data_IF_194483474638
#
_entry.id   IF_194483474638
#
_cell.length_a   1.000
_cell.length_b   1.000
_cell.length_c   1.000
_cell.angle_alpha   90.00
_cell.angle_beta   90.00
_cell.angle_gamma   90.00
#
_symmetry.space_group_name_H-M   'P 1'
#
loop_
_entity.id
_entity.type
_entity.pdbx_description
1 polymer ?
#
# COMPACT_ATOMS: atom_id res chain seq x y z
N UNK A 1 0.62 46.37 -11.39
CA UNK A 1 0.95 44.97 -10.20
C UNK A 1 0.90 43.90 -11.30
N UNK A 2 2.37 43.46 -12.10
CA UNK A 2 2.35 42.43 -12.83
C UNK A 2 2.57 40.77 -12.31
N UNK A 3 1.21 40.26 -11.66
CA UNK A 3 1.22 38.69 -11.49
C UNK A 3 2.41 37.97 -11.89
N UNK A 4 3.61 37.53 -12.02
CA UNK A 4 4.42 36.80 -12.51
C UNK A 4 3.85 35.21 -12.10
N UNK A 5 3.51 34.97 -12.96
CA UNK A 5 2.68 33.25 -12.88
C UNK A 5 4.25 32.67 -12.94
N UNK A 6 4.58 32.12 -11.86
CA UNK A 6 5.21 31.18 -11.73
C UNK A 6 5.12 29.71 -12.44
N UNK A 7 5.65 29.29 -13.81
CA UNK A 7 5.96 27.93 -13.98
C UNK A 7 6.14 27.38 -13.15
N UNK A 8 5.60 25.91 -12.79
CA UNK A 8 6.12 24.99 -11.73
C UNK A 8 7.63 24.43 -12.72
N UNK A 9 8.85 23.90 -11.93
CA UNK A 9 9.47 23.43 -12.22
C UNK A 9 9.06 21.84 -12.52
N UNK A 10 9.22 21.30 -13.96
CA UNK A 10 8.77 19.84 -13.66
C UNK A 10 8.63 18.67 -12.45
N UNK A 11 9.88 19.15 -11.40
CA UNK A 11 9.78 18.18 -10.25
C UNK A 11 8.72 18.94 -9.51
N UNK A 12 8.17 20.11 -9.95
CA UNK A 12 7.35 20.59 -8.30
C UNK A 12 5.74 20.14 -9.17
N UNK A 13 5.91 19.83 -10.37
CA UNK A 13 4.73 18.91 -11.25
C UNK A 13 4.50 17.50 -10.48
N UNK A 14 5.73 17.21 -10.41
CA UNK A 14 5.75 15.72 -9.69
C UNK A 14 5.08 15.32 -8.67
N UNK A 15 5.79 16.52 -7.69
CA UNK A 15 5.65 16.58 -6.30
C UNK A 15 4.07 16.22 -6.02
N UNK A 16 3.24 17.41 -6.94
CA UNK A 16 1.91 17.43 -6.72
C UNK A 16 1.13 16.75 -7.27
N UNK A 17 1.50 16.23 -7.96
CA UNK A 17 0.66 14.73 -8.50
C UNK A 17 1.07 13.50 -7.59
N UNK A 18 2.28 13.29 -7.33
CA UNK A 18 2.21 12.17 -6.58
C UNK A 18 1.79 12.28 -5.13
N UNK A 19 1.46 13.88 -4.22
CA UNK A 19 1.13 14.29 -3.12
C UNK A 19 -0.51 14.47 -3.28
N UNK A 20 -1.13 14.43 -5.16
CA UNK A 20 -2.66 13.97 -5.04
C UNK A 20 -3.64 13.77 -3.95
N UNK A 21 -4.36 14.33 -3.17
CA UNK A 21 -5.32 13.86 -2.18
C UNK A 21 -5.85 12.65 -2.47
N UNK A 22 -5.72 11.05 -1.58
CA UNK A 22 -6.74 10.47 -1.86
C UNK A 22 -8.07 10.37 -1.94
N UNK A 23 -8.80 9.99 -3.04
CA UNK A 23 -10.44 10.04 -3.19
C UNK A 23 -10.99 8.77 -3.37
N UNK A 24 -11.67 8.31 -2.62
CA UNK A 24 -12.73 6.99 -2.57
C UNK A 24 -13.13 6.75 -4.14
N UNK A 25 -13.75 7.82 -3.79
CA UNK A 25 -14.93 7.43 -5.93
C UNK A 25 -14.09 7.74 -6.91
N UNK A 26 -12.90 7.97 -7.32
CA UNK A 26 -12.06 8.05 -7.75
C UNK A 26 -11.47 6.19 -7.82
N UNK A 27 -11.15 5.95 -6.91
CA UNK A 27 -10.15 4.64 -6.30
C UNK A 27 -11.18 3.59 -6.51
N UNK A 28 -12.70 3.37 -6.29
CA UNK A 28 -13.36 2.90 -6.14
C UNK A 28 -14.04 2.48 -7.89
N UNK A 29 -14.06 3.35 -8.37
CA UNK A 29 -14.28 3.44 -9.83
C UNK A 29 -13.13 2.70 -10.51
N UNK A 30 -11.67 2.65 -10.22
CA UNK A 30 -10.84 2.18 -10.83
C UNK A 30 -10.72 0.48 -10.46
N UNK A 31 -11.15 0.31 -9.47
CA UNK A 31 -10.88 -1.38 -8.91
C UNK A 31 -12.27 -2.09 -9.25
N UNK A 32 -12.15 -3.87 -8.91
CA UNK A 32 -13.14 -4.34 -9.12
C UNK A 32 -14.12 -4.38 -8.37
N UNK A 33 -15.24 -4.87 -7.77
CA UNK A 33 -16.47 -4.93 -7.63
C UNK A 33 -16.11 -5.56 -6.06
N UNK A 34 -15.46 -6.31 -5.99
CA UNK A 34 -14.62 -6.96 -4.65
C UNK A 34 -14.55 -5.97 -3.77
N UNK A 35 -13.87 -4.96 -4.20
CA UNK A 35 -12.82 -3.99 -3.47
C UNK A 35 -13.53 -2.74 -2.96
N UNK A 36 -14.14 -1.93 -1.38
CA UNK A 36 -14.57 -1.08 -1.06
C UNK A 36 -13.89 0.13 -0.34
N UNK A 37 -13.11 0.80 -0.87
CA UNK A 37 -11.98 1.68 -0.26
C UNK A 37 -12.83 2.57 0.45
N UNK A 38 -12.49 3.16 1.65
CA UNK A 38 -12.77 4.15 2.36
C UNK A 38 -11.16 5.26 2.41
N UNK A 39 -11.52 5.97 2.87
CA UNK A 39 -10.42 7.54 2.96
C UNK A 39 -10.27 7.81 4.10
N UNK A 40 -9.90 8.02 4.94
CA UNK A 40 -9.68 9.12 6.37
C UNK A 40 -8.18 9.74 6.23
N UNK A 41 -8.79 11.02 6.74
CA UNK A 41 -7.71 12.31 6.70
C UNK A 41 -6.71 11.93 7.55
N UNK A 42 -7.15 10.90 8.71
CA UNK A 42 -6.31 11.11 9.93
C UNK A 42 -7.00 9.64 10.46
N UNK A 43 -5.90 8.91 11.03
CA UNK A 43 -6.08 7.98 12.72
C UNK A 43 -4.59 7.44 12.65
N UNK A 44 -4.89 6.96 13.50
CA UNK A 44 -3.72 6.29 14.36
C UNK A 44 -3.03 5.30 13.64
N UNK A 45 -3.51 4.75 12.60
CA UNK A 45 -3.48 3.00 12.01
C UNK A 45 -4.05 2.85 11.37
N UNK A 46 -4.08 2.49 10.06
CA UNK A 46 -5.47 2.24 8.82
C UNK A 46 -5.40 0.56 9.88
N UNK A 47 -4.12 -0.11 10.18
CA UNK A 47 -4.42 -1.44 10.12
C UNK A 47 -5.43 -2.07 11.34
N UNK A 48 -5.08 -1.06 12.64
CA UNK A 48 -5.96 -1.07 13.97
C UNK A 48 -7.06 -1.31 13.58
N UNK A 49 -7.73 0.23 12.74
CA UNK A 49 -8.99 0.24 12.47
C UNK A 49 -9.48 -0.53 11.65
N UNK A 50 -8.92 -1.43 11.11
CA UNK A 50 -9.59 -2.40 10.25
C UNK A 50 -9.47 -3.40 11.19
N UNK A 51 -8.63 -4.05 11.53
CA UNK A 51 -8.48 -5.04 13.02
C UNK A 51 -10.09 -5.04 13.83
N UNK A 52 -9.52 -3.74 14.27
CA UNK A 52 -11.16 -3.48 15.20
C UNK A 52 -12.28 -3.36 14.66
N UNK A 53 -12.82 -3.40 13.44
CA UNK A 53 -14.21 -3.27 12.29
C UNK A 53 -14.42 -5.51 12.63
N UNK A 54 -13.14 -6.00 11.88
CA UNK A 54 -13.48 -7.21 12.16
C UNK A 54 -14.01 -7.91 13.60
N UNK A 55 -13.10 -7.36 14.41
CA UNK A 55 -13.14 -7.50 15.67
C UNK A 55 -14.78 -7.31 16.24
N UNK A 56 -15.31 -6.70 15.83
CA UNK A 56 -16.80 -5.63 15.95
C UNK A 56 -17.49 -6.49 15.02
N UNK A 57 -17.09 -7.58 14.06
CA UNK A 57 -18.52 -8.02 12.99
C UNK A 57 -19.10 -7.06 12.12
N UNK A 58 -18.17 -6.06 11.58
CA UNK A 58 -18.50 -4.87 11.16
C UNK A 58 -17.94 -4.51 9.30
N UNK A 59 -17.11 -5.37 9.53
CA UNK A 59 -15.78 -5.63 8.07
C UNK A 59 -16.16 -7.28 7.68
N UNK A 60 -16.26 -6.61 6.05
CA UNK A 60 -16.26 -7.71 4.89
C UNK A 60 -15.31 -7.86 3.97
N UNK A 61 -14.87 -9.08 3.80
CA UNK A 61 -13.92 -9.17 2.98
C UNK A 61 -13.90 -8.13 1.30
N UNK A 62 -12.66 -7.38 1.21
CA UNK A 62 -12.70 -6.67 0.76
C UNK A 62 -12.73 -5.41 0.76
N UNK A 63 -12.90 -5.13 2.05
CA UNK A 63 -12.75 -4.14 3.12
C UNK A 63 -11.61 -3.19 2.81
N UNK A 64 -11.63 -1.78 2.20
CA UNK A 64 -10.08 -1.05 2.50
C UNK A 64 -10.04 0.04 3.19
N UNK A 65 -9.27 0.43 4.17
CA UNK A 65 -9.29 1.70 4.86
C UNK A 65 -7.89 2.64 4.26
N UNK A 66 -7.71 3.08 3.47
CA UNK A 66 -6.83 4.12 3.12
C UNK A 66 -6.68 5.84 4.22
N UNK A 67 -5.38 5.83 4.48
CA UNK A 67 -5.22 7.37 5.39
C UNK A 67 -4.41 8.69 4.34
N UNK A 68 -4.41 9.51 4.18
CA UNK A 68 -3.61 10.73 4.34
C UNK A 68 -2.49 10.67 5.23
N UNK A 69 -2.84 10.10 6.66
CA UNK A 69 -1.80 10.44 7.61
C UNK A 69 -2.40 9.39 8.99
N UNK A 70 -0.96 8.94 9.31
CA UNK A 70 -0.88 8.07 10.73
C UNK A 70 -0.35 8.58 11.57
N UNK A 71 -0.99 8.64 12.34
CA UNK A 71 -0.21 9.07 13.99
C UNK A 71 0.72 8.50 14.73
N UNK A 72 0.57 6.85 14.91
CA UNK A 72 0.86 5.63 15.40
C UNK A 72 0.86 4.64 14.11
N UNK A 73 1.30 4.99 12.97
CA UNK A 73 1.63 3.62 11.37
C UNK A 73 2.57 2.28 11.90
N UNK A 74 1.44 1.43 12.22
CA UNK A 74 2.24 0.39 12.66
C UNK A 74 3.26 -0.77 11.64
N UNK A 75 3.89 -1.09 12.09
CA UNK A 75 5.12 -1.95 11.20
C UNK A 75 5.22 -3.67 12.00
N UNK A 76 6.38 -4.54 11.90
CA UNK A 76 6.41 -5.70 12.23
C UNK A 76 7.46 -5.12 13.48
N UNK A 77 7.27 -6.63 14.67
CA UNK A 77 7.92 -6.34 15.86
C UNK A 77 8.17 -4.83 16.62
N UNK A 78 6.85 -4.61 16.53
CA UNK A 78 6.70 -3.13 17.04
C UNK A 78 7.43 -1.91 16.95
N UNK A 79 7.85 -1.78 15.68
CA UNK A 79 8.21 -0.96 14.57
C UNK A 79 7.57 0.08 14.07
N UNK A 80 7.57 1.45 14.18
CA UNK A 80 6.46 2.24 13.77
C UNK A 80 7.12 2.19 11.67
N UNK A 81 5.58 2.84 11.56
CA UNK A 81 5.58 3.63 9.56
C UNK A 81 5.65 4.85 9.90
N UNK A 82 6.26 5.50 9.63
CA UNK A 82 5.88 6.53 9.91
C UNK A 82 6.31 7.64 8.95
N UNK A 83 5.40 8.86 8.07
CA UNK A 83 5.66 9.30 6.85
C UNK A 83 5.20 10.87 7.03
N UNK A 84 5.18 11.81 6.27
CA UNK A 84 4.74 12.98 6.32
C UNK A 84 3.36 13.17 5.66
N UNK A 85 2.53 13.82 5.97
CA UNK A 85 1.00 14.12 5.35
C UNK A 85 0.98 13.64 3.98
N UNK A 86 0.36 12.82 3.30
CA UNK A 86 0.12 13.38 1.95
C UNK A 86 1.52 12.43 1.12
N UNK A 87 2.96 12.01 1.55
CA UNK A 87 3.68 11.88 0.99
C UNK A 87 3.91 10.33 0.92
N UNK A 88 3.42 9.57 1.47
CA UNK A 88 3.44 8.07 1.72
C UNK A 88 1.46 7.61 1.24
N UNK A 89 1.40 6.17 0.22
CA UNK A 89 0.64 5.92 0.35
C UNK A 89 0.21 4.61 1.84
N UNK A 90 -0.95 5.04 2.55
CA UNK A 90 -1.10 4.50 3.93
C UNK A 90 -1.69 2.96 3.57
N UNK A 91 -2.45 2.09 3.18
CA UNK A 91 -4.02 1.26 3.50
C UNK A 91 -3.88 0.02 4.33
N UNK A 92 -5.09 -0.46 5.06
CA UNK A 92 -4.81 -1.97 5.04
C UNK A 92 -6.08 -2.32 4.67
N UNK A 93 -6.58 -3.68 4.44
CA UNK A 93 -7.46 -4.49 3.88
C UNK A 93 -7.72 -5.52 4.86
N UNK A 94 -9.28 -5.37 4.20
CA UNK A 94 -9.62 -7.41 5.11
C UNK A 94 -9.54 -8.39 3.72
N UNK A 95 -9.08 -9.69 4.05
CA UNK A 95 -9.70 -10.46 3.39
C UNK A 95 -10.12 -11.83 4.02
N UNK A 96 -10.52 -12.77 3.72
CA UNK A 96 -10.85 -14.42 4.36
C UNK A 96 -11.13 -15.14 3.27
N UNK A 97 -9.43 -15.72 3.28
CA UNK A 97 -9.31 -16.60 2.37
C UNK A 97 -10.23 -18.48 2.80
N UNK A 98 -10.36 -18.94 1.62
CA UNK A 98 -11.21 -20.06 1.57
C UNK A 98 -9.77 -21.54 2.05
N UNK A 99 -8.46 -21.28 1.81
CA UNK A 99 -7.68 -21.87 2.22
C UNK A 99 -7.94 -21.92 3.46
N UNK A 100 -6.57 -23.40 3.88
CA UNK A 100 -6.70 -23.54 5.40
C UNK A 100 -5.44 -22.44 6.16
N UNK A 101 -5.82 -22.50 7.49
CA UNK A 101 -5.35 -21.30 8.00
C UNK A 101 -3.52 -21.45 8.49
N UNK A 102 -3.22 -22.60 7.88
CA UNK A 102 -1.84 -23.28 7.97
C UNK A 102 -1.00 -22.46 6.56
N UNK A 103 -2.06 -22.58 5.67
CA UNK A 103 -1.53 -21.83 4.23
C UNK A 103 -1.64 -20.28 4.07
N UNK A 104 -2.10 -19.65 5.43
CA UNK A 104 -2.00 -18.26 5.25
C UNK A 104 -1.21 -17.04 5.75
N UNK A 105 0.29 -17.81 5.98
CA UNK A 105 1.87 -17.62 6.15
C UNK A 105 1.86 -17.03 4.64
N UNK A 106 1.62 -17.50 3.42
CA UNK A 106 1.80 -17.22 1.93
C UNK A 106 0.90 -15.75 1.84
N UNK A 107 0.16 -15.42 2.22
CA UNK A 107 -0.83 -14.11 1.68
C UNK A 107 0.66 -12.42 2.22
N UNK A 108 1.18 -12.83 2.78
CA UNK A 108 2.01 -11.67 3.42
C UNK A 108 3.28 -11.69 1.56
N UNK A 109 3.33 -12.61 1.41
CA UNK A 109 4.57 -13.38 -0.24
C UNK A 109 3.66 -12.72 -0.98
N UNK A 110 2.39 -13.11 -1.36
CA UNK A 110 1.12 -13.04 -2.01
C UNK A 110 1.64 -10.91 -1.92
N UNK A 111 1.25 -10.72 -1.02
CA UNK A 111 0.61 -9.08 -0.59
C UNK A 111 1.96 -8.00 -1.30
N UNK A 112 3.47 -8.66 -0.77
CA UNK A 112 4.82 -8.82 -1.15
C UNK A 112 4.73 -8.30 -2.83
N UNK A 113 4.70 -9.32 -3.51
CA UNK A 113 4.65 -9.63 -4.81
C UNK A 113 3.79 -8.43 -5.77
N UNK A 114 2.39 -8.74 -5.06
CA UNK A 114 1.46 -7.78 -6.04
C UNK A 114 2.27 -5.86 -5.87
N UNK A 115 3.10 -5.87 -4.56
CA UNK A 115 3.48 -4.55 -5.04
C UNK A 115 4.65 -4.58 -5.88
N UNK A 116 5.54 -5.33 -5.65
CA UNK A 116 6.97 -5.66 -6.45
C UNK A 116 6.26 -5.48 -7.77
N UNK A 117 5.11 -6.43 -8.49
CA UNK A 117 4.43 -5.98 -9.60
C UNK A 117 3.99 -5.16 -10.14
N UNK A 118 3.47 -4.69 -9.32
CA UNK A 118 2.78 -2.88 -9.62
C UNK A 118 3.60 -2.06 -9.78
N UNK A 119 5.18 -1.97 -8.93
CA UNK A 119 6.19 -1.18 -8.89
C UNK A 119 7.18 -1.59 -9.99
N UNK A 120 6.92 -2.51 -11.04
CA UNK A 120 8.16 -3.62 -11.61
C UNK A 120 8.87 -2.35 -12.40
N UNK A 121 8.28 -1.63 -12.98
CA UNK A 121 8.91 -0.45 -13.82
C UNK A 121 9.93 0.53 -13.56
N UNK A 122 10.11 0.13 -12.01
CA UNK A 122 11.03 0.83 -10.97
C UNK A 122 12.07 -0.29 -10.81
N UNK A 123 12.19 -1.77 -10.75
CA UNK A 123 12.95 -2.46 -10.29
C UNK A 123 12.59 -3.22 -9.10
N UNK A 124 11.42 -3.24 -8.57
CA UNK A 124 11.06 -3.44 -7.33
C UNK A 124 11.10 -4.97 -7.15
N UNK A 125 11.33 -5.68 -5.99
CA UNK A 125 12.39 -6.54 -5.54
C UNK A 125 11.32 -6.81 -4.65
N UNK A 126 10.75 -8.28 -3.91
CA UNK A 126 10.85 -8.93 -2.54
C UNK A 126 11.70 -9.12 -1.78
N UNK A 127 11.72 -8.28 -0.56
CA UNK A 127 12.95 -8.33 0.39
C UNK A 127 12.07 -9.28 1.37
N UNK A 128 12.12 -10.50 1.83
CA UNK A 128 11.86 -11.31 2.67
C UNK A 128 11.85 -10.66 4.00
N UNK A 129 11.15 -10.51 4.88
CA UNK A 129 9.38 -11.60 5.04
C UNK A 129 8.50 -10.95 4.54
N UNK A 130 8.94 -9.07 4.64
CA UNK A 130 8.32 -8.07 4.74
C UNK A 130 8.49 -6.68 3.58
N UNK A 131 9.64 -6.77 3.16
CA UNK A 131 10.12 -5.28 2.56
C UNK A 131 10.11 -5.77 0.91
N UNK A 132 9.67 -4.59 0.33
CA UNK A 132 9.90 -3.85 -1.31
C UNK A 132 11.43 -2.91 -0.83
N UNK A 133 11.86 -3.18 -2.15
CA UNK A 133 13.29 -2.95 -2.57
C UNK A 133 13.26 -2.61 -4.07
N UNK A 134 13.32 -0.93 -4.20
CA UNK A 134 14.07 -0.51 -5.08
C UNK A 134 15.76 -0.16 -5.16
N UNK A 135 16.68 -0.54 -5.84
CA UNK A 135 18.15 -0.47 -5.98
C UNK A 135 18.70 -1.05 -4.36
N UNK A 136 18.13 -1.67 -3.71
CA UNK A 136 18.60 -2.26 -2.51
C UNK A 136 18.24 -0.93 -1.55
N UNK A 137 17.10 -0.67 -1.33
CA UNK A 137 16.83 0.51 -0.73
C UNK A 137 14.59 0.40 -0.25
N UNK A 138 14.58 0.33 0.69
CA UNK A 138 13.41 0.28 1.24
C UNK A 138 12.30 1.42 0.64
N UNK A 139 11.45 0.79 -0.28
CA UNK A 139 10.02 1.77 -0.67
C UNK A 139 8.78 1.45 0.22
N UNK A 140 8.73 0.08 0.61
CA UNK A 140 7.69 -0.40 0.83
C UNK A 140 7.94 -1.44 2.22
N UNK A 141 6.69 -1.35 2.82
CA UNK A 141 6.74 -2.65 4.39
C UNK A 141 5.43 -3.12 3.98
N UNK A 142 4.92 -4.18 4.81
CA UNK A 142 3.81 -4.70 5.03
C UNK A 142 3.92 -5.31 6.36
N UNK A 143 2.64 -5.69 6.58
CA UNK A 143 2.65 -6.37 7.65
C UNK A 143 0.72 -7.51 7.73
N UNK A 144 1.13 -8.64 7.97
CA UNK A 144 -0.11 -9.19 7.87
C UNK A 144 -0.83 -9.83 9.12
N UNK A 145 -1.99 -10.02 10.21
CA UNK A 145 -2.67 -10.75 10.85
C UNK A 145 -3.46 -11.34 10.88
N UNK A 146 -3.79 -12.39 11.81
CA UNK A 146 -4.95 -12.81 11.75
C UNK A 146 -5.64 -12.54 12.27
N UNK A 147 -6.84 -12.02 12.03
CA UNK A 147 -8.40 -11.77 12.75
C UNK A 147 -9.13 -12.55 12.56
N UNK A 148 -10.05 -13.26 13.46
CA UNK A 148 -11.38 -13.68 13.05
C UNK A 148 -11.08 -14.64 12.18
N UNK A 149 -12.11 -14.81 11.28
CA UNK A 149 -11.83 -15.51 10.10
C UNK A 149 -11.52 -15.39 9.04
N UNK A 150 -10.54 -14.31 9.13
CA UNK A 150 -9.47 -13.68 7.47
C UNK A 150 -8.13 -12.94 8.65
N UNK A 151 -7.60 -12.43 7.43
CA UNK A 151 -6.50 -12.16 7.73
C UNK A 151 -6.48 -10.14 7.10
N UNK A 152 -5.86 -9.24 8.30
CA UNK A 152 -5.83 -7.71 7.76
C UNK A 152 -4.27 -7.60 7.20
N UNK A 153 -4.20 -7.18 6.08
CA UNK A 153 -3.09 -6.91 5.77
C UNK A 153 -2.91 -5.68 5.50
N UNK A 154 -1.80 -4.92 5.83
CA UNK A 154 -1.53 -3.31 5.83
C UNK A 154 -0.15 -2.93 5.17
N UNK A 155 -0.01 -2.18 4.35
CA UNK A 155 0.60 -1.56 3.23
C UNK A 155 1.19 -0.42 3.23
N UNK A 156 2.40 0.08 3.13
CA UNK A 156 2.45 1.24 3.32
C UNK A 156 3.76 1.51 2.44
N UNK A 157 3.99 2.67 1.30
CA UNK A 157 4.55 3.07 0.49
C UNK A 157 4.97 4.32 0.69
N UNK A 158 6.34 4.28 0.56
CA UNK A 158 6.94 5.65 0.05
C UNK A 158 7.34 6.29 -1.14
N UNK A 159 5.88 7.59 -1.19
CA UNK A 159 5.31 7.86 -2.85
C UNK A 159 6.13 9.21 -2.84
N UNK A 160 5.90 10.19 -2.61
CA UNK A 160 5.86 11.41 -2.69
C UNK A 160 7.63 12.34 -1.59
N UNK A 161 7.90 11.14 -0.89
CA UNK A 161 9.20 11.25 0.60
C UNK A 161 10.26 12.22 -0.01
N UNK A 162 10.36 13.56 0.31
CA UNK A 162 11.72 13.62 -0.23
C UNK A 162 13.03 13.07 0.51
N UNK A 163 14.46 13.25 -0.20
CA UNK A 163 15.70 12.28 0.89
C UNK A 163 15.80 13.34 2.10
N UNK A 164 14.67 14.07 3.01
CA UNK A 164 15.21 14.90 3.69
C UNK A 164 14.04 14.29 5.13
N UNK A 165 13.27 13.49 4.35
CA UNK A 165 11.93 13.13 4.78
C UNK A 165 12.47 11.28 5.22
N UNK A 166 12.99 11.38 4.96
CA UNK A 166 13.00 9.42 5.29
C UNK A 166 13.75 8.94 6.27
N UNK A 167 12.94 8.05 6.84
CA UNK A 167 13.28 7.85 8.27
C UNK A 167 14.47 7.00 8.22
N UNK A 168 15.35 6.93 7.47
CA UNK A 168 17.17 6.43 6.98
C UNK A 168 17.26 5.95 6.40
N UNK A 169 18.72 6.20 5.92
CA UNK A 169 19.70 6.03 4.70
C UNK A 169 19.27 4.99 4.42
N UNK A 170 18.79 3.89 4.59
CA UNK A 170 18.25 2.76 3.64
C UNK A 170 17.14 2.78 2.74
N UNK A 171 16.14 3.58 3.26
CA UNK A 171 14.95 4.49 2.46
C UNK A 171 14.89 4.70 1.05
N UNK A 172 14.10 4.86 0.58
CA UNK A 172 13.79 5.46 -0.91
C UNK A 172 12.46 5.87 -1.18
N UNK A 173 11.82 6.13 -1.70
CA UNK A 173 10.67 6.84 -2.42
C UNK A 173 10.40 6.79 -3.72
N UNK A 174 9.27 6.78 -4.22
CA UNK A 174 9.09 6.65 -5.94
C UNK A 174 9.66 8.00 -6.15
N UNK A 175 9.03 8.91 -5.78
CA UNK A 175 9.69 10.20 -6.23
C UNK A 175 10.93 10.29 -6.72
N UNK A 176 12.29 10.09 -5.26
CA UNK A 176 13.43 9.76 -5.76
C UNK A 176 14.27 9.06 -6.74
N UNK A 177 13.27 7.48 -6.72
CA UNK A 177 13.45 6.61 -7.93
C UNK A 177 13.11 7.19 -9.80
N UNK A 178 12.49 8.48 -9.45
CA UNK A 178 11.74 9.17 -10.59
C UNK A 178 10.51 8.68 -11.17
N UNK A 179 9.48 8.52 -10.38
CA UNK A 179 8.12 8.42 -10.55
C UNK A 179 7.57 9.60 -11.50
N UNK A 180 7.15 9.21 -12.50
CA UNK A 180 6.49 10.60 -13.29
C UNK A 180 4.82 9.70 -13.52
N UNK A 181 3.93 11.06 -14.04
CA UNK A 181 2.35 10.73 -14.36
C UNK A 181 1.81 9.65 -13.24
N UNK A 182 2.12 9.29 -12.46
CA UNK A 182 1.69 8.45 -11.27
C UNK A 182 0.73 9.34 -10.22
N UNK A 183 -0.29 9.16 -9.99
CA UNK A 183 -1.03 9.68 -8.78
C UNK A 183 -1.08 8.22 -7.19
N UNK A 184 -1.03 8.68 -6.11
CA UNK A 184 -1.67 7.50 -4.86
C UNK A 184 -2.86 6.78 -5.22
N UNK A 185 -4.09 7.59 -5.49
CA UNK A 185 -5.54 6.86 -6.12
C UNK A 185 -4.61 5.99 -7.01
N UNK A 186 -4.30 5.86 -8.24
CA UNK A 186 -4.17 5.23 -9.23
C UNK A 186 -3.01 3.75 -8.72
N UNK A 187 -2.03 4.13 -7.80
CA UNK A 187 -1.56 3.31 -7.07
C UNK A 187 -2.20 1.99 -6.58
N UNK A 188 -2.69 2.89 -5.65
CA UNK A 188 -3.57 2.08 -4.58
C UNK A 188 -4.71 1.04 -5.23
N UNK A 189 -5.31 1.46 -6.48
CA UNK A 189 -6.16 0.28 -7.67
C UNK A 189 -5.65 -0.37 -8.23
N UNK A 190 -4.30 0.13 -9.21
CA UNK A 190 -3.45 -1.10 -9.92
C UNK A 190 -3.17 -1.93 -8.52
N UNK A 191 -2.55 -1.81 -7.61
CA UNK A 191 -2.11 -2.80 -6.58
C UNK A 191 -2.96 -3.52 -5.88
N UNK A 192 -4.36 -3.04 -5.72
CA UNK A 192 -5.68 -3.95 -5.21
C UNK A 192 -5.89 -4.94 -6.37
N UNK A 193 -5.87 -4.59 -7.18
CA UNK A 193 -6.47 -4.98 -8.78
C UNK A 193 -5.29 -6.37 -8.99
N UNK A 194 -3.79 -5.69 -8.49
CA UNK A 194 -2.99 -6.90 -8.70
C UNK A 194 -3.02 -8.03 -7.52
N UNK A 195 -3.20 -7.04 -6.58
CA UNK A 195 -3.77 -8.22 -5.46
C UNK A 195 -4.42 -9.29 -5.58
N UNK A 196 -5.44 -9.05 -6.48
CA UNK A 196 -6.94 -9.80 -6.45
C UNK A 196 -6.30 -10.78 -7.47
N UNK A 197 -5.63 -10.12 -8.40
CA UNK A 197 -5.40 -11.25 -9.83
C UNK A 197 -4.26 -12.52 -9.13
N UNK A 198 -3.53 -12.15 -7.91
CA UNK A 198 -2.42 -13.02 -7.44
C UNK A 198 -3.77 -13.78 -6.27
N UNK A 199 -4.07 -13.47 -5.48
CA UNK A 199 -4.40 -13.69 -4.58
C UNK A 199 -6.01 -14.99 -4.81
N UNK A 200 -6.71 -14.37 -5.75
CA UNK A 200 -7.57 -15.70 -6.31
C UNK A 200 -7.29 -16.56 -6.69
N UNK A 201 -6.25 -17.11 -7.57
CA UNK A 201 -5.91 -18.25 -7.80
C UNK A 201 -5.43 -19.31 -7.25
N UNK A 202 -4.10 -18.36 -6.07
CA UNK A 202 -3.84 -19.23 -5.04
C UNK A 202 -5.25 -19.24 -3.91
N UNK A 203 -6.04 -18.69 -3.80
CA UNK A 203 -7.37 -19.00 -2.73
C UNK A 203 -8.14 -20.18 -3.12
N UNK A 204 -8.01 -20.54 -4.65
CA UNK A 204 -8.73 -21.53 -5.42
C UNK A 204 -7.88 -22.76 -5.48
N UNK A 205 -6.94 -22.67 -4.96
CA UNK A 205 -5.80 -24.09 -4.97
C UNK A 205 -4.74 -24.32 -6.02
N UNK A 206 -4.24 -23.16 -6.97
CA UNK A 206 -3.28 -22.90 -7.51
C UNK A 206 -1.65 -22.49 -7.11
N UNK A 207 -0.92 -23.32 -7.44
CA UNK A 207 0.25 -22.92 -6.60
C UNK A 207 1.03 -22.23 -7.42
N UNK A 208 0.88 -21.30 -8.55
CA UNK A 208 1.48 -20.66 -9.28
C UNK A 208 2.69 -19.46 -8.43
N UNK A 209 2.05 -19.27 -7.60
CA UNK A 209 3.11 -17.97 -7.01
C UNK A 209 4.30 -18.55 -5.93
N UNK A 210 4.53 -19.88 -6.29
CA UNK A 210 5.59 -20.22 -5.56
C UNK A 210 6.90 -20.20 -7.05
N UNK A 211 6.24 -20.15 -8.24
CA UNK A 211 6.95 -20.31 -9.02
C UNK A 211 7.88 -18.42 -9.97
N UNK A 212 6.92 -17.64 -8.66
CA UNK A 212 6.92 -16.00 -8.97
C UNK A 212 7.99 -15.53 -8.01
N UNK A 213 8.41 -16.38 -7.22
CA UNK A 213 9.55 -15.99 -6.15
C UNK A 213 10.55 -16.58 -6.55
#
# INVERSE_FOLDING_TARGET
>A
MQITAHTPTVLGVEIEMLSTPLDSSIINAAVTQYWRVSVVELTASTQSDVVALVQKGKAQAGDVIAAEFQSAGRGRLSRSFDAPQSTALLFSFYIQPTRNREDWGWLSLIAGVSVAQTLSKYGARVKWPNDILIKDKKVSGLIAEAVGDGVVIGIGINVAMALSELPVQTATSLLIEGAENLTRNQLLADLLNTFEGNFTPWDQGENEIADVY
#
